data_IF_091158716194
#
_entry.id   IF_091158716194
#
_cell.length_a   1.000
_cell.length_b   1.000
_cell.length_c   1.000
_cell.angle_alpha   90.00
_cell.angle_beta   90.00
_cell.angle_gamma   90.00
#
_symmetry.space_group_name_H-M   'P 1'
#
loop_
_entity.id
_entity.type
_entity.pdbx_description
1 polymer ?
#
# COMPACT_ATOMS: atom_id res chain seq x y z
N UNK A 1 -8.82 11.49 -17.23
CA UNK A 1 -9.73 11.08 -18.01
C UNK A 1 -10.59 10.07 -17.90
N UNK A 2 -11.94 10.34 -18.73
CA UNK A 2 -13.27 9.33 -18.10
C UNK A 2 -13.08 8.56 -19.13
N UNK A 3 -13.35 7.30 -18.82
CA UNK A 3 -14.33 6.73 -19.36
C UNK A 3 -15.09 5.94 -19.43
N UNK A 4 -16.50 6.51 -20.33
CA UNK A 4 -17.31 5.72 -19.91
C UNK A 4 -17.61 4.65 -21.06
N UNK A 5 -18.74 3.51 -20.62
CA UNK A 5 -18.88 2.68 -21.37
C UNK A 5 -20.51 3.28 -21.72
N UNK A 6 -20.80 3.05 -23.15
CA UNK A 6 -22.69 3.36 -24.18
C UNK A 6 -23.19 2.20 -23.88
N UNK A 7 -24.52 2.98 -23.62
CA UNK A 7 -25.68 2.14 -23.48
C UNK A 7 -25.87 1.50 -25.21
N UNK A 8 -26.20 0.32 -24.68
CA UNK A 8 -26.97 -1.13 -25.56
C UNK A 8 -28.14 -1.40 -25.33
N UNK A 9 -29.10 -0.11 -25.89
CA UNK A 9 -30.53 -0.71 -26.60
C UNK A 9 -30.32 -1.63 -26.93
N UNK A 10 -31.38 -3.26 -26.83
CA UNK A 10 -31.40 -4.03 -27.85
C UNK A 10 -32.58 -5.26 -26.96
N UNK A 11 -33.45 -5.16 -27.53
CA UNK A 11 -34.60 -6.15 -27.11
C UNK A 11 -34.50 -7.52 -27.76
N UNK A 12 -35.01 -8.39 -26.65
CA UNK A 12 -35.74 -9.38 -27.73
C UNK A 12 -35.94 -10.65 -26.59
N UNK A 13 -36.91 -10.55 -25.40
CA UNK A 13 -37.45 -11.59 -24.83
C UNK A 13 -37.80 -12.76 -25.68
N UNK A 14 -37.02 -13.94 -25.39
CA UNK A 14 -37.08 -15.01 -26.06
C UNK A 14 -37.40 -16.50 -24.62
N UNK A 15 -38.39 -16.56 -23.67
CA UNK A 15 -38.90 -17.72 -22.89
C UNK A 15 -38.43 -18.93 -23.77
N UNK A 16 -37.78 -19.77 -23.42
CA UNK A 16 -37.26 -21.02 -23.28
C UNK A 16 -36.93 -21.56 -21.84
N UNK A 17 -37.77 -22.15 -21.70
CA UNK A 17 -37.76 -22.93 -20.17
C UNK A 17 -37.07 -24.35 -20.38
N UNK A 18 -35.97 -24.66 -20.10
CA UNK A 18 -35.08 -25.71 -20.24
C UNK A 18 -33.96 -25.69 -18.88
N UNK A 19 -34.82 -26.22 -17.97
CA UNK A 19 -33.32 -26.34 -16.47
C UNK A 19 -32.05 -27.30 -17.25
N UNK A 20 -31.22 -26.52 -16.69
CA UNK A 20 -30.05 -27.06 -15.73
C UNK A 20 -29.12 -26.22 -15.63
N UNK A 21 -29.03 -26.23 -14.18
CA UNK A 21 -28.53 -24.99 -13.16
C UNK A 21 -26.99 -25.07 -13.64
N UNK A 22 -26.37 -23.77 -13.27
CA UNK A 22 -25.21 -23.23 -12.81
C UNK A 22 -23.65 -23.47 -13.90
N UNK A 23 -23.50 -21.74 -14.15
CA UNK A 23 -22.24 -21.39 -13.44
C UNK A 23 -20.89 -22.25 -13.62
N UNK A 24 -20.36 -22.57 -14.90
CA UNK A 24 -18.51 -22.68 -14.93
C UNK A 24 -18.07 -21.65 -14.91
N UNK A 25 -17.69 -20.85 -13.43
CA UNK A 25 -17.21 -19.38 -13.03
C UNK A 25 -15.99 -19.21 -13.83
N UNK A 26 -15.79 -18.78 -15.41
CA UNK A 26 -14.57 -17.83 -15.10
C UNK A 26 -14.46 -17.02 -13.79
N UNK A 27 -12.96 -16.92 -13.18
CA UNK A 27 -12.01 -15.86 -12.10
C UNK A 27 -11.20 -16.56 -11.87
N UNK A 28 -9.96 -16.28 -12.44
CA UNK A 28 -8.86 -16.36 -11.93
C UNK A 28 -7.54 -15.52 -12.61
N UNK A 29 -8.25 -14.11 -12.22
CA UNK A 29 -6.95 -13.07 -12.84
C UNK A 29 -6.57 -11.99 -11.62
N UNK A 30 -6.14 -12.84 -10.42
CA UNK A 30 -6.00 -12.05 -9.76
C UNK A 30 -4.50 -12.20 -8.83
N UNK A 31 -3.77 -13.35 -8.74
CA UNK A 31 -2.91 -13.71 -8.46
C UNK A 31 -1.34 -13.25 -8.58
N UNK A 32 -1.23 -12.90 -9.81
CA UNK A 32 -0.02 -12.36 -10.44
C UNK A 32 0.50 -10.91 -10.08
N UNK A 33 -0.04 -10.07 -9.97
CA UNK A 33 0.08 -8.70 -9.62
C UNK A 33 0.73 -8.97 -7.99
N UNK A 34 -0.47 -9.33 -7.31
CA UNK A 34 0.18 -9.62 -5.83
C UNK A 34 1.37 -10.62 -5.53
N UNK A 35 1.69 -11.39 -5.74
CA UNK A 35 3.18 -12.07 -5.92
C UNK A 35 3.97 -10.89 -6.47
N UNK A 36 4.00 -10.21 -7.14
CA UNK A 36 5.07 -9.33 -7.74
C UNK A 36 5.38 -8.18 -6.81
N UNK A 37 4.18 -7.34 -6.00
CA UNK A 37 3.92 -6.88 -5.06
C UNK A 37 4.50 -7.15 -3.58
N UNK A 38 4.11 -8.43 -3.71
CA UNK A 38 5.13 -9.14 -2.12
C UNK A 38 6.12 -9.51 -2.02
N UNK A 39 7.02 -9.23 -3.34
CA UNK A 39 8.07 -9.76 -3.74
C UNK A 39 8.74 -8.71 -3.57
N UNK A 40 8.46 -7.05 -4.42
CA UNK A 40 8.73 -6.16 -3.89
C UNK A 40 9.05 -5.82 -3.01
N UNK A 41 8.52 -5.68 -2.46
CA UNK A 41 7.88 -5.34 -0.66
C UNK A 41 8.80 -6.35 0.02
N UNK A 42 9.16 -7.48 0.05
CA UNK A 42 10.32 -8.15 0.84
C UNK A 42 11.50 -8.10 -0.04
N UNK A 43 11.46 -7.61 -0.62
CA UNK A 43 13.20 -7.33 -1.24
C UNK A 43 13.51 -6.30 -1.08
N UNK A 44 12.65 -5.46 -1.67
CA UNK A 44 13.07 -3.70 -1.34
C UNK A 44 12.74 -2.98 -0.35
N UNK A 45 11.49 -3.21 0.24
CA UNK A 45 11.29 -2.07 1.80
C UNK A 45 11.08 -2.64 2.58
N UNK A 46 11.05 -3.83 3.10
CA UNK A 46 11.17 -4.77 4.47
C UNK A 46 12.91 -4.47 4.51
N UNK A 47 13.54 -4.83 4.01
CA UNK A 47 15.28 -4.36 4.79
C UNK A 47 15.35 -2.82 4.71
N UNK A 48 15.14 -1.99 4.62
CA UNK A 48 14.55 -0.17 4.78
C UNK A 48 13.73 -0.81 6.36
N UNK A 49 12.82 -1.18 5.89
CA UNK A 49 11.99 -0.66 7.70
C UNK A 49 12.47 -1.42 8.78
N UNK A 50 13.48 -2.74 8.31
CA UNK A 50 14.32 -3.19 9.83
C UNK A 50 14.87 -2.32 9.47
N UNK A 51 16.14 -1.87 8.90
CA UNK A 51 17.87 -1.18 9.12
C UNK A 51 17.23 0.43 9.56
N UNK A 52 16.14 0.94 9.46
CA UNK A 52 15.90 2.38 9.58
C UNK A 52 14.78 2.90 10.40
N UNK A 53 13.63 1.98 10.38
CA UNK A 53 12.86 2.30 10.89
C UNK A 53 12.19 1.69 12.63
N UNK A 54 12.62 -0.12 12.73
CA UNK A 54 11.82 -0.48 13.31
C UNK A 54 12.69 -0.26 15.02
N UNK A 55 13.90 0.61 15.09
CA UNK A 55 14.15 0.73 16.71
C UNK A 55 12.89 1.51 16.86
N UNK A 56 12.26 2.57 16.15
CA UNK A 56 11.44 3.35 16.86
C UNK A 56 9.98 3.24 16.53
N UNK A 57 9.80 2.52 15.45
CA UNK A 57 8.05 2.23 14.75
C UNK A 57 8.04 0.88 14.76
N UNK A 58 8.17 -0.26 16.07
CA UNK A 58 7.87 -1.50 15.84
C UNK A 58 7.52 -2.05 17.39
N UNK A 59 6.56 -3.32 17.10
CA UNK A 59 6.09 -3.46 18.49
C UNK A 59 7.10 -3.90 19.76
N UNK A 60 8.52 -4.03 19.44
CA UNK A 60 9.65 -4.13 20.42
C UNK A 60 10.62 -3.03 20.69
N UNK A 61 10.00 -1.90 20.08
CA UNK A 61 10.67 -0.57 20.21
C UNK A 61 10.55 -0.45 21.69
N UNK A 62 11.66 0.15 22.11
CA UNK A 62 11.83 0.82 23.66
C UNK A 62 10.97 1.90 23.69
N UNK A 63 10.87 2.90 23.01
CA UNK A 63 10.23 4.26 22.73
C UNK A 63 9.24 4.05 21.46
N UNK A 64 8.32 3.54 21.61
CA UNK A 64 7.42 3.51 20.22
C UNK A 64 7.44 5.74 19.99
N UNK A 65 7.81 5.81 19.05
CA UNK A 65 7.89 7.13 17.94
C UNK A 65 6.13 7.41 17.15
N UNK A 66 5.62 8.24 17.71
CA UNK A 66 4.43 8.76 17.33
C UNK A 66 3.25 7.85 17.66
N UNK A 67 3.31 6.65 18.06
CA UNK A 67 2.13 5.48 18.33
C UNK A 67 2.60 4.76 17.00
N UNK A 68 3.30 4.81 16.07
CA UNK A 68 3.57 4.19 14.71
C UNK A 68 4.43 3.03 14.76
N UNK A 69 3.53 1.98 14.20
CA UNK A 69 3.44 0.50 14.35
C UNK A 69 4.37 0.31 13.03
N UNK A 70 5.30 0.14 11.68
CA UNK A 70 5.48 -0.43 10.65
C UNK A 70 5.93 -1.67 10.73
N UNK A 71 6.13 -2.83 11.46
CA UNK A 71 6.49 -4.02 11.62
C UNK A 71 5.30 -5.24 11.36
N UNK A 72 4.10 -4.23 11.38
CA UNK A 72 2.47 -5.07 10.55
C UNK A 72 1.70 -4.40 10.36
N UNK A 73 0.87 -4.88 9.37
CA UNK A 73 0.20 -4.89 8.48
C UNK A 73 -0.97 -3.91 9.14
N UNK A 74 -1.32 -4.45 10.14
CA UNK A 74 -2.45 -3.57 10.84
C UNK A 74 -1.95 -2.21 11.62
N UNK A 75 -1.07 -1.99 12.06
CA UNK A 75 0.10 -1.13 12.44
C UNK A 75 -0.51 -0.21 11.86
N UNK A 76 0.72 -0.41 10.35
CA UNK A 76 0.90 -0.13 9.52
C UNK A 76 -0.45 0.84 9.03
N UNK A 77 -1.80 0.30 8.65
CA UNK A 77 -2.92 0.61 8.61
C UNK A 77 -4.20 1.14 9.86
N UNK A 78 -3.15 1.22 10.59
CA UNK A 78 -3.83 2.27 12.25
C UNK A 78 -3.14 3.61 11.98
N UNK A 79 -1.80 3.63 11.51
CA UNK A 79 -1.67 4.59 11.52
C UNK A 79 -0.54 4.99 12.56
N UNK A 80 -0.05 6.51 13.09
CA UNK A 80 0.23 7.25 14.29
C UNK A 80 -1.00 7.98 15.31
N UNK A 81 -0.36 8.79 15.76
CA UNK A 81 -0.68 10.04 16.73
C UNK A 81 -1.23 11.04 15.78
N UNK A 82 -0.43 11.18 14.39
CA UNK A 82 -0.47 11.91 13.51
C UNK A 82 -1.66 11.77 12.33
N UNK A 83 -2.05 10.16 12.61
CA UNK A 83 -3.08 9.67 11.62
C UNK A 83 -2.71 8.56 10.37
N UNK A 84 -3.26 8.65 9.54
CA UNK A 84 -2.21 7.34 8.89
C UNK A 84 -1.16 8.15 8.32
N UNK A 85 -0.34 7.07 7.97
CA UNK A 85 1.18 6.96 7.74
C UNK A 85 1.12 7.13 6.68
N UNK A 86 0.78 5.77 5.86
CA UNK A 86 0.77 5.83 4.44
C UNK A 86 -0.49 6.11 3.96
N UNK A 87 -1.11 6.94 2.77
CA UNK A 87 -2.16 6.52 2.02
C UNK A 87 -2.43 5.67 0.44
N UNK A 88 -2.64 4.82 0.15
CA UNK A 88 -2.41 3.48 -0.59
C UNK A 88 -2.24 4.64 -1.94
N UNK A 89 -1.57 4.41 -2.93
CA UNK A 89 -1.60 4.86 -4.24
C UNK A 89 -1.52 6.28 -4.19
N UNK A 90 -1.00 6.81 -2.91
CA UNK A 90 -1.07 8.53 -3.08
C UNK A 90 0.21 8.55 -2.17
N UNK A 91 1.57 8.42 -3.04
CA UNK A 91 2.95 9.08 -2.05
C UNK A 91 3.15 10.01 -1.32
N UNK A 92 2.75 11.00 -2.43
CA UNK A 92 2.55 12.35 -2.09
C UNK A 92 1.65 13.16 -1.32
N UNK A 93 1.01 12.36 -1.05
CA UNK A 93 0.20 12.82 0.19
C UNK A 93 0.38 11.98 1.61
N UNK A 94 1.56 11.03 1.48
CA UNK A 94 1.56 10.65 2.88
C UNK A 94 2.92 10.78 3.50
N UNK A 95 2.59 10.78 5.11
CA UNK A 95 2.99 11.25 5.85
C UNK A 95 4.54 10.43 6.05
N UNK A 96 4.47 9.06 5.55
CA UNK A 96 5.73 8.62 5.88
C UNK A 96 7.05 8.95 4.70
N UNK A 97 6.35 9.27 3.59
CA UNK A 97 6.90 9.94 2.69
C UNK A 97 7.43 11.23 2.76
N UNK A 98 6.59 12.09 3.02
CA UNK A 98 7.11 13.40 3.60
C UNK A 98 8.50 13.18 4.86
N UNK A 99 7.86 12.30 5.77
CA UNK A 99 9.17 12.14 6.79
C UNK A 99 10.64 11.81 6.35
N UNK A 100 10.84 10.73 5.53
CA UNK A 100 11.93 10.19 4.69
C UNK A 100 12.80 11.25 4.04
N UNK A 101 11.72 12.07 3.24
CA UNK A 101 12.13 12.76 2.41
C UNK A 101 12.66 14.23 2.89
N UNK A 102 12.25 14.36 3.88
CA UNK A 102 12.88 15.24 5.32
C UNK A 102 12.07 16.81 4.43
N UNK A 103 10.62 16.59 4.51
CA UNK A 103 9.86 18.00 3.96
C UNK A 103 9.53 18.73 5.34
N UNK A 104 9.58 18.26 6.67
CA UNK A 104 9.32 19.08 7.77
C UNK A 104 9.93 18.82 9.08
N UNK A 105 10.77 19.79 9.18
CA UNK A 105 11.99 19.78 10.61
C UNK A 105 10.86 19.02 11.64
N UNK A 106 9.79 18.95 12.03
CA UNK A 106 9.61 18.37 13.19
C UNK A 106 9.17 16.84 12.91
N UNK A 107 9.16 16.36 11.80
CA UNK A 107 8.35 14.80 11.21
C UNK A 107 9.72 13.91 10.60
N UNK A 108 11.27 14.91 10.42
CA UNK A 108 12.44 14.03 9.48
C UNK A 108 12.71 12.72 10.35
N UNK A 109 12.68 11.73 9.10
CA UNK A 109 13.17 10.40 10.07
C UNK A 109 13.68 9.93 9.13
N UNK A 110 14.51 9.09 9.03
CA UNK A 110 14.83 8.53 10.67
C UNK A 110 16.33 9.72 10.84
N UNK A 111 15.78 10.18 12.65
CA UNK A 111 16.38 11.23 13.15
C UNK A 111 18.21 10.85 13.27
N UNK A 112 18.60 9.63 12.98
CA UNK A 112 20.12 9.25 12.91
C UNK A 112 21.00 10.00 11.65
N UNK A 113 19.88 10.39 10.40
CA UNK A 113 20.12 10.86 8.94
C UNK A 113 19.65 9.85 7.79
N UNK A 114 19.63 11.38 7.05
CA UNK A 114 18.64 10.69 5.61
C UNK A 114 18.53 9.30 4.94
N UNK A 115 18.13 8.64 4.29
CA UNK A 115 18.07 7.39 3.92
C UNK A 115 18.82 7.79 2.52
N UNK A 116 19.27 6.92 1.91
CA UNK A 116 19.56 7.05 0.44
C UNK A 116 18.50 7.50 -0.45
N UNK A 117 18.58 8.12 -1.78
CA UNK A 117 17.38 8.01 -2.54
C UNK A 117 16.92 6.34 -3.25
N UNK A 118 17.64 6.13 -3.60
CA UNK A 118 17.10 4.69 -3.56
C UNK A 118 16.19 3.82 -2.82
N UNK A 119 16.24 3.86 -1.31
CA UNK A 119 15.63 3.78 -0.49
C UNK A 119 14.52 4.49 -0.13
N UNK A 120 14.51 5.80 -0.36
CA UNK A 120 13.23 6.93 -0.78
C UNK A 120 12.27 6.49 -1.57
N UNK A 121 12.82 6.04 -3.13
CA UNK A 121 12.25 5.62 -3.93
C UNK A 121 11.20 4.56 -3.85
N UNK A 122 12.52 3.44 -3.62
CA UNK A 122 11.21 2.40 -3.13
C UNK A 122 9.89 2.64 -2.02
N UNK A 123 10.11 3.41 -1.21
CA UNK A 123 9.34 3.42 -0.24
C UNK A 123 8.32 4.10 -0.79
N UNK A 124 8.61 5.04 -1.67
CA UNK A 124 7.46 5.54 -2.48
C UNK A 124 7.06 4.56 -3.51
N UNK A 125 7.65 3.91 -4.10
CA UNK A 125 6.44 3.13 -5.32
C UNK A 125 6.38 2.04 -3.93
N UNK A 126 6.59 1.42 -3.12
CA UNK A 126 5.57 0.45 -1.77
C UNK A 126 4.07 1.70 -2.25
N UNK A 127 4.14 2.42 -1.34
CA UNK A 127 2.99 3.66 -1.63
C UNK A 127 2.46 3.64 -2.50
N UNK A 128 3.13 3.88 -3.74
CA UNK A 128 2.23 4.04 -5.16
C UNK A 128 1.74 2.13 -5.41
N UNK A 129 2.13 1.43 -4.72
CA UNK A 129 1.27 -0.17 -5.37
C UNK A 129 0.42 -0.33 -4.80
N UNK A 130 0.04 0.43 -3.38
CA UNK A 130 -0.83 0.33 -2.12
C UNK A 130 -1.08 -0.66 -1.47
#
# INVERSE_FOLDING_TARGET
MRHGCSSVTGDRLRLWLWGVALFAGQLNCSSICAEDDLEFFERKVRPVLVKHCYECHSADSRKLGGGLLLDSRDGVRQGGDSGPAIEAGKPEASLLIKAVRYQDDASNMPPQGRLSDQAIADLEEWVRRG
#
